data_IF_504155138096
#
_entry.id   IF_504155138096
#
_cell.length_a   1.000
_cell.length_b   1.000
_cell.length_c   1.000
_cell.angle_alpha   90.00
_cell.angle_beta   90.00
_cell.angle_gamma   90.00
#
_symmetry.space_group_name_H-M   'P 1'
#
loop_
_entity.id
_entity.type
_entity.pdbx_description
1 polymer ?
#
# COMPACT_ATOMS: atom_id res chain seq x y z
N UNK A 1 16.21 -0.95 16.47
CA UNK A 1 17.47 0.06 15.64
C UNK A 1 18.64 0.53 16.15
N UNK A 2 19.71 0.01 15.68
CA UNK A 2 20.78 0.59 16.58
C UNK A 2 20.72 1.98 16.56
N UNK A 3 21.17 2.81 17.68
CA UNK A 3 21.10 3.77 18.05
C UNK A 3 21.71 4.71 19.06
N UNK A 4 23.29 4.03 18.96
CA UNK A 4 24.36 4.36 19.68
C UNK A 4 25.37 5.73 18.14
N UNK A 5 25.16 6.81 18.97
CA UNK A 5 26.02 7.76 17.38
C UNK A 5 26.88 7.14 17.29
N UNK A 6 28.22 6.58 18.13
CA UNK A 6 29.33 6.28 17.79
C UNK A 6 29.12 4.99 16.80
N UNK A 7 28.13 4.01 16.27
CA UNK A 7 27.75 3.01 15.33
C UNK A 7 27.86 3.80 13.88
N UNK A 8 28.42 3.28 12.97
CA UNK A 8 27.83 3.45 11.59
C UNK A 8 26.75 2.95 10.96
N UNK A 9 26.21 1.93 11.79
CA UNK A 9 25.41 1.09 11.37
C UNK A 9 23.74 1.65 12.06
N UNK A 10 24.39 3.07 13.00
CA UNK A 10 23.02 3.22 13.47
C UNK A 10 22.35 4.34 12.53
N UNK A 11 21.17 4.12 13.01
CA UNK A 11 19.90 5.14 12.07
C UNK A 11 20.41 6.93 12.18
N UNK A 12 20.74 7.20 10.94
CA UNK A 12 20.83 9.18 10.83
C UNK A 12 19.93 9.52 10.27
N UNK A 13 18.73 9.06 9.43
CA UNK A 13 17.87 9.92 8.72
C UNK A 13 16.80 8.64 8.55
N UNK A 14 15.55 9.04 8.80
CA UNK A 14 14.14 8.09 8.11
C UNK A 14 13.63 8.49 6.94
N UNK A 15 13.46 7.38 5.73
CA UNK A 15 13.52 8.10 4.28
C UNK A 15 12.10 7.84 4.60
N UNK A 16 11.53 6.44 4.37
CA UNK A 16 9.87 6.50 4.35
C UNK A 16 10.19 5.13 5.71
N UNK A 17 8.44 5.65 5.84
CA UNK A 17 7.95 4.76 7.39
C UNK A 17 6.42 4.58 6.95
N UNK A 18 5.84 2.85 6.72
CA UNK A 18 4.49 3.34 7.01
C UNK A 18 4.28 2.03 8.13
N UNK A 19 2.81 2.39 8.64
CA UNK A 19 2.77 1.60 9.59
C UNK A 19 1.09 0.92 9.19
N UNK A 20 1.07 -0.47 9.30
CA UNK A 20 -0.42 -0.84 8.73
C UNK A 20 -1.02 -1.89 9.98
N UNK A 21 -2.33 -1.72 10.03
CA UNK A 21 -3.05 -3.19 10.76
C UNK A 21 -1.78 -4.12 11.08
N UNK A 22 -2.19 -4.69 12.50
CA UNK A 22 -1.89 -6.06 12.97
C UNK A 22 -0.34 -5.99 12.73
N UNK A 23 0.64 -5.19 12.80
CA UNK A 23 2.17 -5.31 13.38
C UNK A 23 2.51 -4.98 11.64
N UNK A 24 2.39 -4.47 10.70
CA UNK A 24 2.23 -4.76 9.28
C UNK A 24 3.24 -3.28 9.44
N UNK A 25 4.76 -3.44 8.64
CA UNK A 25 4.82 -2.04 8.70
C UNK A 25 6.33 -2.32 7.71
N UNK A 26 6.58 -1.36 6.93
CA UNK A 26 7.62 -1.01 6.56
C UNK A 26 8.70 0.48 6.86
N UNK A 27 9.86 -0.17 6.63
CA UNK A 27 11.03 1.70 7.24
C UNK A 27 11.94 1.48 5.85
N UNK A 28 12.34 2.43 5.76
CA UNK A 28 13.59 2.74 4.71
C UNK A 28 14.31 3.80 5.56
N UNK A 29 15.49 4.08 5.80
CA UNK A 29 16.41 4.58 6.80
C UNK A 29 17.49 4.58 5.75
N UNK A 30 18.36 5.39 6.40
CA UNK A 30 19.98 5.83 5.98
C UNK A 30 20.42 5.78 7.41
N UNK A 31 21.86 4.64 7.31
CA UNK A 31 22.94 4.95 8.62
C UNK A 31 23.58 5.83 8.49
N UNK A 32 24.41 5.66 9.30
CA UNK A 32 25.85 6.99 9.08
C UNK A 32 26.84 6.45 7.96
N UNK A 33 26.83 5.35 7.48
CA UNK A 33 27.74 5.21 6.63
C UNK A 33 27.09 5.85 5.46
N UNK A 34 26.16 6.22 5.27
CA UNK A 34 25.14 6.91 4.53
C UNK A 34 24.55 5.74 3.52
N UNK A 35 24.86 4.49 4.00
CA UNK A 35 24.04 3.38 3.10
C UNK A 35 22.66 3.02 3.55
N UNK A 36 21.44 3.05 2.55
CA UNK A 36 20.41 2.66 2.95
C UNK A 36 19.52 1.17 3.48
N UNK A 37 19.60 1.02 4.14
CA UNK A 37 18.60 0.14 5.24
C UNK A 37 17.28 0.10 5.09
N UNK A 38 16.67 -1.60 5.22
CA UNK A 38 15.47 -1.92 5.21
C UNK A 38 14.72 -2.87 6.15
N UNK A 39 13.29 -2.39 6.42
CA UNK A 39 13.30 -3.74 7.48
C UNK A 39 11.78 -3.43 7.10
N UNK A 40 11.16 -4.66 7.68
CA UNK A 40 9.63 -4.93 7.21
C UNK A 40 8.90 -5.94 7.66
N UNK A 41 7.45 -5.90 7.83
CA UNK A 41 7.02 -6.65 8.46
C UNK A 41 5.84 -7.43 8.49
N UNK A 42 4.82 -8.39 7.27
CA UNK A 42 3.88 -8.70 7.10
C UNK A 42 3.42 -7.58 5.97
N UNK A 43 4.23 -7.66 4.60
CA UNK A 43 4.18 -7.19 3.96
C UNK A 43 3.02 -7.72 2.62
N UNK A 44 1.76 -7.26 2.07
CA UNK A 44 1.54 -8.15 1.14
C UNK A 44 2.18 -8.12 -0.10
N UNK A 45 1.80 -9.87 -0.28
CA UNK A 45 3.12 -10.30 -1.52
C UNK A 45 2.89 -9.20 -2.92
N UNK A 46 2.30 -8.34 -3.30
CA UNK A 46 2.65 -7.78 -4.59
C UNK A 46 3.41 -6.74 -4.35
N UNK A 47 2.93 -6.24 -2.64
CA UNK A 47 3.98 -4.97 -2.57
C UNK A 47 5.37 -5.32 -1.82
N UNK A 48 5.39 -6.72 -1.28
CA UNK A 48 6.91 -7.00 -1.43
C UNK A 48 7.89 -7.47 -2.45
N UNK A 49 7.08 -7.99 -3.44
CA UNK A 49 7.53 -8.30 -4.98
C UNK A 49 7.76 -7.02 -5.73
N UNK A 50 7.14 -6.44 -5.48
CA UNK A 50 7.22 -4.66 -5.88
C UNK A 50 8.46 -4.03 -5.18
N UNK A 51 8.63 -4.28 -3.83
CA UNK A 51 10.04 -3.60 -2.92
C UNK A 51 11.20 -4.20 -2.99
N UNK A 52 10.90 -5.83 -3.27
CA UNK A 52 12.28 -6.64 -3.55
C UNK A 52 12.10 -7.28 -4.72
N UNK A 53 12.38 -6.60 -6.03
CA UNK A 53 12.42 -7.39 -7.35
C UNK A 53 13.61 -8.75 -7.08
N UNK A 54 12.77 -9.82 -7.69
CA UNK A 54 13.46 -10.57 -7.84
C UNK A 54 15.09 -10.92 -8.36
N UNK A 55 14.96 -9.86 -9.27
CA UNK A 55 16.20 -9.49 -10.45
C UNK A 55 17.50 -8.84 -9.44
N UNK A 56 16.83 -8.53 -8.32
CA UNK A 56 18.48 -7.66 -7.22
C UNK A 56 18.37 -6.19 -7.51
N UNK A 57 17.27 -5.67 -8.60
CA UNK A 57 17.28 -4.01 -8.53
C UNK A 57 16.77 -3.38 -7.51
N UNK A 58 17.08 -2.22 -6.78
CA UNK A 58 16.54 -1.43 -5.75
C UNK A 58 15.58 -0.60 -6.53
N UNK A 59 14.78 -0.07 -5.39
CA UNK A 59 13.95 1.23 -5.73
C UNK A 59 14.34 2.21 -5.12
N UNK A 60 13.68 3.62 -5.99
CA UNK A 60 14.31 4.88 -5.94
C UNK A 60 14.31 5.17 -4.54
N UNK A 61 15.15 4.73 -3.65
CA UNK A 61 14.73 5.33 -2.09
C UNK A 61 14.51 6.84 -1.80
N UNK A 62 14.93 8.08 -2.50
CA UNK A 62 14.99 9.07 -2.80
C UNK A 62 13.40 9.79 -2.36
N UNK A 63 12.66 9.14 -3.62
CA UNK A 63 11.24 8.94 -3.79
C UNK A 63 10.62 7.99 -3.39
N UNK A 64 10.99 7.09 -2.98
CA UNK A 64 10.17 6.21 -2.45
C UNK A 64 8.88 6.26 -1.24
N UNK A 65 7.00 6.54 -1.70
CA UNK A 65 6.38 6.38 -0.70
C UNK A 65 5.72 4.92 -0.55
N UNK A 66 5.78 4.56 0.34
CA UNK A 66 4.45 3.39 0.91
C UNK A 66 3.59 3.76 2.34
N UNK A 67 2.56 3.71 1.86
CA UNK A 67 0.96 3.76 2.48
C UNK A 67 0.36 2.69 2.60
N UNK A 68 0.08 2.15 3.66
CA UNK A 68 -1.01 1.36 4.15
C UNK A 68 -2.46 1.54 4.37
N UNK A 69 -3.76 1.34 3.59
CA UNK A 69 -4.90 1.55 3.76
C UNK A 69 -5.62 0.83 4.70
N UNK A 70 -6.80 0.53 4.95
CA UNK A 70 -7.96 -0.13 5.73
C UNK A 70 -7.47 -1.50 5.71
N UNK A 71 -7.18 -2.79 6.04
CA UNK A 71 -7.48 -4.03 5.82
C UNK A 71 -6.14 -4.23 5.57
N UNK A 72 -5.74 -5.01 3.98
CA UNK A 72 -4.57 -5.00 3.09
C UNK A 72 -4.78 -4.12 2.10
N UNK A 73 -5.19 -3.06 1.87
CA UNK A 73 -5.16 -1.85 1.24
C UNK A 73 -3.82 -1.19 1.16
N UNK A 74 -3.11 -0.93 -0.03
CA UNK A 74 -1.94 -0.33 0.38
C UNK A 74 -1.77 0.48 -1.55
N UNK A 75 -0.39 1.38 -1.32
CA UNK A 75 -0.01 2.16 -2.54
C UNK A 75 1.26 2.35 -1.99
N UNK A 76 2.05 2.04 -3.21
CA UNK A 76 3.59 2.15 -3.39
C UNK A 76 3.98 3.15 -4.54
N UNK A 77 4.83 4.18 -4.58
CA UNK A 77 5.36 4.51 -5.83
C UNK A 77 6.61 5.49 -5.42
N UNK A 78 7.63 4.87 -6.65
CA UNK A 78 8.76 6.09 -6.29
C UNK A 78 8.76 6.67 -8.16
N UNK A 79 10.04 7.27 -8.50
CA UNK A 79 10.12 8.24 -9.88
C UNK A 79 10.12 7.53 -10.43
N UNK A 80 10.30 5.72 -10.53
CA UNK A 80 10.00 4.83 -11.83
C UNK A 80 9.00 4.64 -12.17
N UNK A 81 8.22 4.15 -11.26
CA UNK A 81 6.62 3.32 -11.00
C UNK A 81 5.90 3.71 -10.05
N UNK A 82 4.54 2.76 -9.87
CA UNK A 82 3.92 2.75 -8.99
C UNK A 82 2.45 1.44 -8.81
N UNK A 83 2.36 1.19 -7.65
CA UNK A 83 1.61 -0.06 -7.96
C UNK A 83 0.34 0.42 -6.49
N UNK A 84 -0.94 -0.17 -6.64
CA UNK A 84 -1.90 0.23 -5.58
C UNK A 84 -3.02 -1.09 -5.28
N UNK A 85 -2.83 -1.69 -4.33
CA UNK A 85 -3.89 -2.21 -4.20
C UNK A 85 -5.59 -1.84 -3.09
N UNK A 86 -6.51 -1.67 -4.10
CA UNK A 86 -7.44 -1.40 -2.77
C UNK A 86 -8.54 -2.43 -3.62
N UNK A 87 -8.74 -3.17 -1.89
CA UNK A 87 -10.07 -3.91 -2.09
C UNK A 87 -11.43 -3.24 -2.30
N UNK A 88 -11.75 -3.64 -3.91
CA UNK A 88 -13.11 -3.32 -4.46
C UNK A 88 -14.13 -3.08 -3.43
N UNK A 89 -14.70 -2.33 -3.03
CA UNK A 89 -16.01 -2.42 -2.08
C UNK A 89 -17.09 -2.95 -2.40
N UNK A 90 -17.35 -4.06 -1.40
CA UNK A 90 -18.76 -4.64 -2.20
C UNK A 90 -19.48 -3.26 -2.31
N UNK A 91 -19.73 -2.93 -3.67
CA UNK A 91 -21.02 -1.53 -3.65
C UNK A 91 -21.56 -1.63 -3.43
N UNK A 92 -22.28 -1.18 -2.15
CA UNK A 92 -22.90 -0.90 -1.18
C UNK A 92 -24.32 -1.08 -1.72
N UNK A 93 -25.09 -1.89 -1.90
CA UNK A 93 -26.56 -2.00 -3.05
C UNK A 93 -27.13 -0.46 -2.74
N UNK A 94 -27.25 -0.11 -3.49
CA UNK A 94 -28.96 1.16 -4.02
C UNK A 94 -29.17 1.15 -4.85
N UNK A 95 -29.96 0.23 -5.87
CA UNK A 95 -30.50 0.86 -6.98
C UNK A 95 -31.72 -0.11 -7.08
N UNK A 96 -32.88 -0.07 -5.81
CA UNK A 96 -34.23 -0.30 -6.18
C UNK A 96 -34.61 1.11 -6.85
N UNK A 97 -34.52 0.55 -8.18
CA UNK A 97 -35.72 0.79 -8.91
C UNK A 97 -36.50 -0.22 -9.39
N UNK A 98 -37.59 -0.47 -8.86
CA UNK A 98 -38.89 -1.07 -9.02
C UNK A 98 -39.30 -0.50 -10.14
N UNK A 99 -39.11 -1.76 -11.12
CA UNK A 99 -39.55 -1.26 -12.80
C UNK A 99 -40.61 -1.89 -13.16
N UNK A 100 -41.55 -1.98 -12.58
CA UNK A 100 -42.87 -1.98 -12.59
C UNK A 100 -43.47 -1.18 -13.30
N UNK A 101 -43.92 -0.95 -14.71
CA UNK A 101 -44.78 -0.52 -15.58
C UNK A 101 -46.02 -1.26 -16.20
N UNK A 102 -47.09 -1.63 -14.87
CA UNK A 102 -48.73 -1.46 -15.48
C UNK A 102 -48.68 -2.92 -16.67
N UNK A 103 -49.35 -3.64 -16.60
CA UNK A 103 -51.03 -4.23 -17.38
C UNK A 103 -51.95 -3.52 -17.52
N UNK A 104 -51.49 -3.19 -18.83
CA UNK A 104 -52.70 -2.64 -19.16
C UNK A 104 -53.77 -3.77 -19.56
N UNK A 105 -55.26 -3.51 -18.60
CA UNK A 105 -56.78 -3.97 -19.64
C UNK A 105 -57.46 -3.62 -19.41
N UNK A 106 -57.74 -3.52 -20.14
CA UNK A 106 -59.32 -2.14 -20.94
C UNK A 106 -60.28 -3.38 -20.99
N UNK A 107 -60.98 -3.45 -20.08
CA UNK A 107 -62.78 -4.09 -20.50
C UNK A 107 -63.64 -3.41 -21.83
N UNK A 108 -63.94 -4.06 -22.83
CA UNK A 108 -64.94 -3.83 -23.71
C UNK A 108 -65.97 -3.51 -22.80
N UNK A 109 -67.29 -2.50 -23.46
CA UNK A 109 -68.78 -2.38 -22.84
C UNK A 109 -69.34 -3.11 -23.77
#
# INVERSE_FOLDING_TARGET
>A
LPSDPADAESLSEVITVAFGAFGRYYLCWRNRAGQYRQSHSKLPPELKAWLFPPTGETRDFASLQVLFGHGDDFFASDCNGRISYERSGESSGNNDTDNSPRSSRSTDP
#
